data_IF_109838473397
#
_entry.id   IF_109838473397
#
_cell.length_a   1.000
_cell.length_b   1.000
_cell.length_c   1.000
_cell.angle_alpha   90.00
_cell.angle_beta   90.00
_cell.angle_gamma   90.00
#
_symmetry.space_group_name_H-M   'P 1'
#
loop_
_entity.id
_entity.type
_entity.pdbx_description
1 polymer ?
#
# COMPACT_ATOMS: atom_id res chain seq x y z
N UNK A 1 4.17 -8.85 12.15
CA UNK A 1 2.71 -8.19 12.99
C UNK A 1 1.96 -9.13 13.49
N UNK A 2 1.58 -8.94 14.48
CA UNK A 2 0.47 -9.47 15.46
C UNK A 2 -1.08 -9.32 14.18
N UNK A 3 -0.97 -11.14 13.68
CA UNK A 3 -2.49 -11.34 12.72
C UNK A 3 -4.07 -10.75 13.82
N UNK A 4 -3.88 -10.97 15.61
CA UNK A 4 -4.91 -10.46 16.00
C UNK A 4 -5.01 -9.24 15.65
N UNK A 5 -4.39 -8.07 15.51
CA UNK A 5 -4.64 -6.74 15.39
C UNK A 5 -5.19 -6.71 14.29
N UNK A 6 -5.65 -7.41 13.68
CA UNK A 6 -6.66 -6.74 11.89
C UNK A 6 -7.85 -7.81 12.16
N UNK A 7 -8.09 -8.59 13.64
CA UNK A 7 -9.41 -8.83 13.80
C UNK A 7 -9.57 -7.74 14.67
N UNK A 8 -8.80 -7.11 15.12
CA UNK A 8 -9.07 -6.24 16.79
C UNK A 8 -9.13 -4.52 16.73
N UNK A 9 -8.45 -4.02 15.38
CA UNK A 9 -8.73 -2.73 14.76
C UNK A 9 -8.87 -2.80 13.05
N UNK A 10 -10.36 -2.46 13.63
CA UNK A 10 -11.33 -2.60 11.70
C UNK A 10 -10.68 -2.02 10.82
N UNK A 11 -10.05 -0.28 11.29
CA UNK A 11 -9.39 0.46 10.24
C UNK A 11 -7.87 -0.40 9.52
N UNK A 12 -7.20 -1.47 10.72
CA UNK A 12 -6.18 -1.79 9.96
C UNK A 12 -6.27 -3.03 9.03
N UNK A 13 -7.81 -3.55 9.61
CA UNK A 13 -7.84 -4.82 8.56
C UNK A 13 -8.37 -4.08 6.74
N UNK A 14 -9.29 -2.71 7.16
CA UNK A 14 -9.71 -2.17 5.60
C UNK A 14 -8.24 -1.48 5.22
N UNK A 15 -7.59 -1.34 5.70
CA UNK A 15 -5.91 -0.95 5.32
C UNK A 15 -5.10 -1.85 3.93
N UNK A 16 -5.14 -3.10 4.94
CA UNK A 16 -4.59 -4.07 4.65
C UNK A 16 -5.30 -4.90 2.71
N UNK A 17 -6.84 -4.65 3.21
CA UNK A 17 -7.88 -5.11 2.15
C UNK A 17 -7.12 -3.55 1.10
N UNK A 18 -7.05 -3.13 1.02
CA UNK A 18 -7.44 -1.60 0.39
C UNK A 18 -5.67 -1.92 -0.12
N UNK A 19 -4.53 -2.09 0.21
CA UNK A 19 -2.66 -2.50 -0.11
C UNK A 19 -3.09 -3.67 -1.21
N UNK A 20 -3.27 -4.82 -0.58
CA UNK A 20 -3.32 -5.70 -1.25
C UNK A 20 -4.97 -5.23 -3.04
N UNK A 21 -5.58 -5.01 -2.83
CA UNK A 21 -6.40 -4.24 -4.04
C UNK A 21 -5.09 -3.28 -4.69
N UNK A 22 -5.04 -3.11 -4.67
CA UNK A 22 -3.91 -1.92 -5.11
C UNK A 22 -2.82 -2.39 -5.80
N UNK A 23 -2.12 -3.21 -4.59
CA UNK A 23 -0.87 -4.46 -5.30
C UNK A 23 -1.26 -4.61 -6.82
N UNK A 24 -2.37 -5.79 -6.86
CA UNK A 24 -2.61 -6.02 -7.69
C UNK A 24 -3.16 -5.26 -8.96
N UNK A 25 -3.82 -4.41 -8.50
CA UNK A 25 -4.03 -3.16 -9.92
C UNK A 25 -2.84 -2.88 -10.35
N UNK A 26 -1.74 -2.49 -9.27
CA UNK A 26 -0.70 -1.80 -9.80
C UNK A 26 0.37 -2.81 -10.92
N UNK A 27 0.35 -4.38 -10.24
CA UNK A 27 0.58 -5.33 -11.69
C UNK A 27 0.31 -5.28 -12.65
N UNK A 28 -1.57 -5.23 -12.78
CA UNK A 28 -2.01 -4.69 -14.43
C UNK A 28 -1.23 -3.32 -15.02
N UNK A 29 -1.04 -2.53 -14.19
CA UNK A 29 -1.07 -1.22 -14.86
C UNK A 29 0.36 -0.85 -15.07
N UNK A 30 1.65 -1.48 -14.76
CA UNK A 30 2.78 -1.22 -15.25
C UNK A 30 2.89 -1.96 -16.03
N UNK A 31 1.97 -3.31 -16.55
CA UNK A 31 1.82 -4.13 -17.84
C UNK A 31 0.91 -3.35 -18.90
N UNK A 32 0.27 -2.54 -18.96
CA UNK A 32 -0.65 -1.40 -19.83
C UNK A 32 -0.25 -0.29 -20.15
N UNK A 33 0.36 0.36 -19.81
CA UNK A 33 1.29 1.63 -20.34
C UNK A 33 1.90 2.55 -19.11
N UNK A 34 3.97 2.58 -20.07
CA UNK A 34 4.54 2.68 -18.91
C UNK A 34 4.06 4.42 -18.48
N UNK A 35 3.32 5.41 -19.32
CA UNK A 35 3.42 6.78 -19.03
C UNK A 35 2.05 6.94 -17.70
N UNK A 36 1.25 5.98 -17.69
CA UNK A 36 -0.04 5.84 -16.89
C UNK A 36 0.51 5.48 -15.40
N UNK A 37 2.00 4.28 -15.41
CA UNK A 37 2.23 4.06 -14.28
C UNK A 37 3.41 5.03 -13.63
N UNK A 38 4.00 5.92 -14.80
CA UNK A 38 5.37 7.07 -14.51
C UNK A 38 4.36 7.95 -13.71
N UNK A 39 3.13 8.39 -14.09
CA UNK A 39 2.00 9.31 -13.69
C UNK A 39 1.34 8.88 -11.74
N UNK A 40 1.57 7.75 -11.89
CA UNK A 40 1.34 6.49 -10.83
C UNK A 40 2.16 7.04 -9.87
N UNK A 41 3.51 6.71 -9.82
CA UNK A 41 4.51 6.33 -9.44
C UNK A 41 4.45 7.80 -8.67
N UNK A 42 4.35 9.33 -9.49
CA UNK A 42 4.49 10.41 -8.63
C UNK A 42 3.20 10.53 -8.14
N UNK A 43 2.00 10.55 -8.00
CA UNK A 43 0.63 10.47 -7.01
C UNK A 43 1.04 9.90 -5.73
N UNK A 44 2.05 8.94 -5.83
CA UNK A 44 2.23 7.71 -4.75
C UNK A 44 3.02 8.64 -3.80
N UNK A 45 4.13 9.62 -4.23
CA UNK A 45 5.08 10.27 -3.05
C UNK A 45 5.48 9.72 -1.93
N UNK A 46 6.89 8.63 -2.35
CA UNK A 46 7.26 8.23 -1.49
C UNK A 46 6.55 6.55 -0.88
N UNK A 47 5.39 6.99 -1.35
CA UNK A 47 4.38 5.61 -0.58
C UNK A 47 4.25 4.02 -1.37
N UNK A 48 5.07 4.30 -2.40
CA UNK A 48 5.58 3.20 -3.31
C UNK A 48 6.03 1.78 -2.85
N UNK A 49 6.82 1.70 -1.60
CA UNK A 49 6.62 0.49 -1.05
C UNK A 49 5.51 -0.37 -0.44
N UNK A 50 3.91 0.75 -0.78
CA UNK A 50 2.82 0.16 -0.33
C UNK A 50 2.44 -0.89 -1.51
N UNK A 51 3.17 -0.76 -2.67
CA UNK A 51 2.38 -1.09 -3.91
C UNK A 51 3.64 -2.37 -4.63
N UNK A 52 4.69 -2.57 -4.21
CA UNK A 52 5.93 -3.06 -4.59
C UNK A 52 5.84 -4.69 -4.46
N UNK A 53 4.71 -5.33 -3.24
CA UNK A 53 4.73 -6.72 -3.43
C UNK A 53 3.71 -6.85 -2.36
N UNK A 54 3.14 -7.94 -2.75
CA UNK A 54 2.15 -8.94 -1.98
C UNK A 54 2.68 -9.47 -0.81
N UNK A 55 3.83 -9.67 -0.25
CA UNK A 55 4.27 -10.02 0.98
C UNK A 55 4.55 -9.15 1.37
N UNK A 56 4.66 -7.90 0.94
CA UNK A 56 4.95 -6.27 1.76
C UNK A 56 3.67 -5.56 2.17
N UNK A 57 2.44 -6.42 2.02
CA UNK A 57 1.58 -5.97 2.58
C UNK A 57 1.35 -5.64 4.28
N UNK A 58 2.02 -6.05 4.86
CA UNK A 58 1.70 -6.48 6.74
C UNK A 58 3.39 -5.66 6.95
N UNK A 59 4.00 -4.98 6.19
CA UNK A 59 5.00 -4.46 6.20
C UNK A 59 4.34 -2.47 6.53
N UNK A 60 4.40 -1.84 7.68
CA UNK A 60 4.26 -0.33 7.62
C UNK A 60 5.38 0.21 8.50
N UNK A 61 5.44 1.29 8.06
CA UNK A 61 5.89 2.40 8.74
C UNK A 61 5.89 3.73 9.49
N UNK A 62 6.17 3.31 10.98
CA UNK A 62 5.93 5.09 11.62
C UNK A 62 6.16 5.82 10.89
N UNK A 63 4.91 6.41 10.41
CA UNK A 63 5.25 7.98 10.15
C UNK A 63 5.54 8.99 11.47
N UNK A 64 6.50 9.77 11.92
CA UNK A 64 6.83 10.45 13.05
C UNK A 64 5.91 11.65 12.36
N UNK A 65 4.53 11.99 12.20
CA UNK A 65 3.69 12.97 11.61
C UNK A 65 3.33 13.99 12.90
N UNK A 66 4.38 14.81 14.05
CA UNK A 66 4.13 15.53 14.47
C UNK A 66 2.71 15.54 15.05
N UNK A 67 2.81 15.06 16.66
CA UNK A 67 1.73 15.11 18.10
C UNK A 67 1.85 16.49 17.85
N UNK A 68 0.74 17.60 17.40
CA UNK A 68 0.78 18.91 17.97
C UNK A 68 -0.75 18.38 17.61
#
# INVERSE_FOLDING_TARGET
MNPILYATIPNLYLIRQLRRTLVLLWDQIIRCDSKTTEKLCECMDGRMYMLQNINDIDIYSIEVGLLL
#
